data_IF_965487873182
#
_entry.id   IF_965487873182
#
_cell.length_a   1.000
_cell.length_b   1.000
_cell.length_c   1.000
_cell.angle_alpha   90.00
_cell.angle_beta   90.00
_cell.angle_gamma   90.00
#
_symmetry.space_group_name_H-M   'P 1'
#
loop_
_entity.id
_entity.type
_entity.pdbx_description
1 polymer ?
#
# COMPACT_ATOMS: atom_id res chain seq x y z
N UNK A 1 15.76 -12.89 -3.51
CA UNK A 1 15.83 -11.19 -3.65
C UNK A 1 16.38 -10.70 -2.17
N UNK A 2 16.91 -9.58 -1.37
CA UNK A 2 17.42 -9.40 -0.29
C UNK A 2 16.44 -9.00 -0.12
N UNK A 3 15.81 -9.84 1.38
CA UNK A 3 14.77 -9.12 2.14
C UNK A 3 15.67 -8.63 3.59
N UNK A 4 14.92 -7.01 3.88
CA UNK A 4 15.27 -6.70 5.22
C UNK A 4 14.45 -6.57 6.40
N UNK A 5 14.69 -7.89 7.21
CA UNK A 5 13.78 -7.55 8.50
C UNK A 5 13.72 -6.46 9.51
N UNK A 6 12.82 -6.36 10.16
CA UNK A 6 12.89 -5.10 11.25
C UNK A 6 13.94 -5.59 12.19
N UNK A 7 14.96 -4.56 12.24
CA UNK A 7 16.40 -5.09 13.11
C UNK A 7 17.80 -5.30 12.41
N UNK A 8 17.48 -5.40 10.69
CA UNK A 8 18.71 -5.09 10.04
C UNK A 8 19.10 -6.21 9.10
N UNK A 9 18.53 -7.42 9.73
CA UNK A 9 19.07 -8.79 9.28
C UNK A 9 18.51 -8.61 8.04
N UNK A 10 19.52 -9.25 6.80
CA UNK A 10 19.36 -9.34 5.63
C UNK A 10 19.28 -10.81 5.45
N UNK A 11 18.39 -11.77 4.87
CA UNK A 11 18.00 -12.57 4.35
C UNK A 11 17.88 -12.82 2.86
N UNK A 12 18.31 -13.67 2.34
CA UNK A 12 18.60 -14.07 1.03
C UNK A 12 17.37 -14.99 0.23
N UNK A 13 16.31 -14.61 0.35
CA UNK A 13 15.16 -15.62 -0.35
C UNK A 13 15.28 -15.85 -1.76
N UNK A 14 15.11 -17.03 -2.31
CA UNK A 14 14.98 -17.83 -3.62
C UNK A 14 14.12 -18.03 -3.61
N UNK A 15 13.38 -17.91 -4.51
CA UNK A 15 11.97 -18.61 -5.22
C UNK A 15 12.87 -19.69 -6.20
N UNK A 16 11.95 -21.39 -5.49
CA UNK A 16 12.18 -22.29 -6.32
C UNK A 16 10.93 -22.23 -7.29
N UNK A 17 11.38 -22.60 -8.50
CA UNK A 17 10.29 -22.96 -9.63
C UNK A 17 10.01 -24.42 -9.36
N UNK A 18 8.17 -24.37 -9.61
CA UNK A 18 7.84 -25.95 -9.88
C UNK A 18 7.97 -26.11 -10.58
N UNK A 19 7.85 -27.88 -11.12
CA UNK A 19 8.77 -28.83 -11.70
C UNK A 19 7.55 -28.72 -12.81
N UNK A 20 7.18 -27.52 -13.35
CA UNK A 20 5.68 -27.32 -14.96
C UNK A 20 6.20 -26.07 -14.47
N UNK A 21 5.63 -26.27 -16.20
CA UNK A 21 5.67 -24.89 -16.91
C UNK A 21 3.73 -24.26 -16.59
N UNK A 22 4.44 -22.32 -16.55
CA UNK A 22 3.15 -21.54 -16.64
C UNK A 22 1.46 -21.64 -17.07
N UNK A 23 0.47 -22.09 -16.48
CA UNK A 23 -0.89 -22.34 -16.94
C UNK A 23 -0.96 -21.40 -17.79
N UNK A 24 -0.31 -19.97 -17.55
CA UNK A 24 -0.87 -18.61 -18.78
C UNK A 24 -0.05 -18.85 -19.89
N UNK A 25 1.28 -18.64 -20.06
CA UNK A 25 2.33 -18.67 -20.79
C UNK A 25 2.54 -19.65 -21.54
N UNK A 26 2.36 -21.08 -20.87
CA UNK A 26 3.51 -22.35 -21.35
C UNK A 26 4.46 -22.21 -21.80
N UNK A 27 5.04 -20.94 -21.13
CA UNK A 27 6.82 -20.55 -22.01
C UNK A 27 7.87 -20.91 -20.57
N UNK A 28 7.22 -20.57 -19.78
CA UNK A 28 8.32 -20.17 -18.23
C UNK A 28 7.85 -21.05 -17.44
N UNK A 29 8.73 -21.32 -16.70
CA UNK A 29 8.06 -22.54 -15.19
C UNK A 29 7.17 -21.62 -14.01
N UNK A 30 6.51 -22.42 -13.70
CA UNK A 30 6.20 -21.58 -12.79
C UNK A 30 6.57 -21.57 -11.65
N UNK A 31 6.41 -20.12 -11.05
CA UNK A 31 7.40 -20.06 -9.51
C UNK A 31 6.17 -19.97 -8.68
N UNK A 32 5.37 -19.18 -8.86
CA UNK A 32 3.59 -18.60 -7.62
C UNK A 32 2.59 -19.32 -7.86
N UNK A 33 2.10 -19.96 -6.59
CA UNK A 33 0.90 -20.50 -6.74
C UNK A 33 0.15 -19.75 -5.93
N UNK A 34 -0.82 -18.44 -6.71
CA UNK A 34 -2.15 -18.11 -6.00
C UNK A 34 -2.63 -18.89 -4.78
N UNK A 35 -2.57 -18.27 -3.50
CA UNK A 35 -3.31 -19.07 -2.63
C UNK A 35 -5.36 -18.66 -2.75
N UNK A 36 -5.60 -19.88 -2.44
CA UNK A 36 -7.23 -20.42 -2.95
C UNK A 36 -7.44 -20.98 -4.27
N UNK A 37 -6.08 -21.02 -5.61
CA UNK A 37 -6.22 -21.52 -6.98
C UNK A 37 -5.48 -22.58 -6.97
N UNK A 38 -5.86 -23.41 -8.18
CA UNK A 38 -4.81 -24.51 -8.27
C UNK A 38 -4.07 -24.19 -9.54
N UNK A 39 -3.81 -22.65 -9.54
CA UNK A 39 -3.54 -22.39 -11.03
C UNK A 39 -1.66 -22.07 -10.39
N UNK A 40 -1.19 -22.40 -11.47
CA UNK A 40 0.56 -22.60 -11.28
C UNK A 40 1.37 -21.40 -12.27
N UNK A 41 2.20 -20.39 -11.88
CA UNK A 41 2.03 -19.21 -12.43
C UNK A 41 3.53 -19.09 -12.42
N UNK A 42 3.92 -18.48 -13.38
CA UNK A 42 5.63 -17.74 -13.80
C UNK A 42 5.33 -15.80 -12.92
N UNK A 43 6.65 -15.42 -12.42
CA UNK A 43 6.18 -14.38 -11.85
C UNK A 43 5.35 -13.10 -12.96
N UNK A 44 5.73 -13.16 -14.57
CA UNK A 44 4.64 -12.42 -15.34
C UNK A 44 3.41 -12.23 -15.22
N UNK A 45 2.82 -13.68 -15.51
CA UNK A 45 1.61 -13.99 -15.47
C UNK A 45 0.91 -13.67 -13.92
N UNK A 46 1.54 -14.15 -13.02
CA UNK A 46 1.06 -13.75 -11.32
C UNK A 46 0.68 -12.56 -11.27
N UNK A 47 1.56 -11.14 -11.83
CA UNK A 47 1.48 -10.00 -11.78
C UNK A 47 0.24 -10.10 -12.70
N UNK A 48 0.23 -9.92 -13.75
CA UNK A 48 -0.71 -9.59 -14.92
C UNK A 48 -2.45 -10.26 -14.09
N UNK A 49 -2.18 -11.31 -13.05
CA UNK A 49 -2.86 -12.21 -12.36
C UNK A 49 -3.89 -11.06 -11.82
N UNK A 50 -2.83 -10.49 -10.82
CA UNK A 50 -3.18 -9.44 -9.40
C UNK A 50 -3.66 -8.21 -9.98
N UNK A 51 -3.25 -8.03 -11.27
CA UNK A 51 -3.77 -6.56 -12.01
C UNK A 51 -5.23 -6.73 -12.74
N UNK A 52 -5.27 -7.81 -13.29
CA UNK A 52 -7.28 -7.93 -13.83
C UNK A 52 -7.74 -8.57 -12.38
N UNK A 53 -7.69 -8.75 -11.41
CA UNK A 53 -8.43 -9.34 -10.16
C UNK A 53 -8.45 -7.46 -9.51
N UNK A 54 -7.99 -7.30 -9.76
CA UNK A 54 -7.97 -5.51 -8.90
C UNK A 54 -8.73 -4.86 -10.44
N UNK A 55 -8.32 -4.89 -11.78
CA UNK A 55 -10.01 -4.33 -12.46
C UNK A 55 -10.86 -4.85 -12.59
N UNK A 56 -10.87 -6.24 -12.27
CA UNK A 56 -12.33 -6.64 -12.12
C UNK A 56 -13.09 -6.08 -10.97
N UNK A 57 -12.57 -6.48 -9.95
CA UNK A 57 -13.08 -5.62 -8.81
C UNK A 57 -13.69 -4.35 -8.69
N UNK A 58 -12.71 -3.07 -9.19
CA UNK A 58 -12.53 -2.11 -9.14
C UNK A 58 -14.40 -2.11 -10.57
N UNK A 59 -14.20 -2.52 -11.71
CA UNK A 59 -15.57 -2.31 -12.70
C UNK A 59 -16.52 -2.91 -12.05
N UNK A 60 -16.63 -4.51 -11.38
CA UNK A 60 -17.32 -4.84 -10.52
C UNK A 60 -18.38 -3.99 -9.81
N UNK A 61 -17.56 -3.38 -8.97
CA UNK A 61 -18.22 -2.54 -8.05
C UNK A 61 -18.35 -1.00 -7.86
N UNK A 62 -17.78 -0.54 -9.60
CA UNK A 62 -18.03 1.01 -9.82
C UNK A 62 -17.06 1.60 -8.73
N UNK A 63 -16.05 1.16 -8.09
CA UNK A 63 -15.61 1.96 -7.00
C UNK A 63 -14.71 3.54 -7.15
N UNK A 64 -14.99 3.87 -8.51
CA UNK A 64 -15.07 5.32 -9.57
C UNK A 64 -15.11 5.35 -10.78
N UNK A 65 -15.20 6.61 -11.13
CA UNK A 65 -15.26 6.72 -12.96
C UNK A 65 -14.60 7.52 -13.41
N UNK A 66 -14.03 7.71 -14.30
CA UNK A 66 -12.59 8.36 -15.23
C UNK A 66 -12.22 9.58 -14.66
N UNK A 67 -12.81 10.49 -14.67
CA UNK A 67 -13.29 11.79 -13.99
C UNK A 67 -12.75 11.90 -12.60
N UNK A 68 -13.29 11.06 -11.85
CA UNK A 68 -12.77 11.32 -9.88
C UNK A 68 -11.81 10.95 -9.56
N UNK A 69 -11.41 12.38 -8.89
CA UNK A 69 -9.70 12.29 -8.25
C UNK A 69 -10.09 11.24 -7.24
N UNK A 70 -8.66 10.22 -7.01
CA UNK A 70 -8.46 9.00 -6.08
C UNK A 70 -7.78 9.57 -5.09
N UNK A 71 -8.01 9.45 -4.10
CA UNK A 71 -6.82 9.36 -3.14
C UNK A 71 -6.35 8.34 -2.62
N UNK A 72 -5.10 7.60 -2.66
CA UNK A 72 -4.81 6.68 -2.24
C UNK A 72 -4.07 6.53 -0.60
N UNK A 73 -4.58 5.93 0.82
CA UNK A 73 -3.76 6.45 1.61
C UNK A 73 -2.88 4.97 2.32
N UNK A 74 -1.51 5.35 1.80
CA UNK A 74 0.02 4.55 1.93
C UNK A 74 0.36 4.78 3.23
N UNK A 75 0.42 3.39 3.59
CA UNK A 75 0.98 3.59 5.35
C UNK A 75 2.65 2.93 5.21
N UNK A 76 3.10 2.74 3.61
CA UNK A 76 4.51 2.18 3.89
C UNK A 76 4.50 0.63 3.89
N UNK A 77 3.36 -0.12 4.10
CA UNK A 77 3.36 -1.35 4.28
C UNK A 77 3.22 -1.79 2.47
N UNK A 78 3.34 -2.59 2.17
CA UNK A 78 3.06 -4.01 0.56
C UNK A 78 1.91 -3.73 0.50
N UNK A 79 0.58 -3.59 0.76
CA UNK A 79 -0.56 -3.40 0.29
C UNK A 79 -0.68 -2.59 -0.24
N UNK A 80 -1.10 -1.75 0.63
CA UNK A 80 -1.11 0.24 -0.08
C UNK A 80 -0.08 0.45 -0.97
N UNK A 81 1.48 0.15 -0.69
CA UNK A 81 2.07 -0.11 -1.85
C UNK A 81 1.77 -0.74 -3.16
N UNK A 82 1.43 -2.34 -2.94
CA UNK A 82 0.50 -2.78 -4.53
C UNK A 82 -0.45 -2.17 -5.30
N UNK A 83 -1.87 -1.64 -4.26
CA UNK A 83 -2.30 -1.01 -4.44
C UNK A 83 -2.41 0.56 -5.52
N UNK A 84 -1.22 1.47 -5.00
CA UNK A 84 -0.56 2.59 -5.40
C UNK A 84 -0.13 2.04 -6.88
N UNK A 85 1.00 1.05 -6.28
CA UNK A 85 0.92 0.79 -8.00
C UNK A 85 0.59 -0.16 -9.24
N UNK A 86 -0.50 -0.60 -8.86
CA UNK A 86 -1.37 -1.42 -9.74
C UNK A 86 -2.57 -0.49 -10.27
N UNK A 87 -2.87 0.61 -9.55
CA UNK A 87 -3.97 1.59 -9.84
C UNK A 87 -3.26 2.48 -11.29
N UNK A 88 -1.75 3.13 -10.49
CA UNK A 88 -1.20 3.66 -11.58
C UNK A 88 -0.79 3.45 -12.62
N UNK A 89 -0.59 1.82 -12.74
CA UNK A 89 -0.33 1.22 -14.08
C UNK A 89 -1.56 0.92 -14.54
N UNK A 90 -2.86 0.86 -14.49
CA UNK A 90 -4.14 0.06 -14.91
C UNK A 90 -4.63 1.53 -15.28
N UNK A 91 -4.70 2.55 -14.45
CA UNK A 91 -5.35 3.76 -14.99
C UNK A 91 -4.48 5.10 -15.11
N UNK A 92 -3.23 5.25 -16.24
CA UNK A 92 -2.52 5.87 -16.29
C UNK A 92 -2.91 7.57 -16.56
N UNK A 93 -4.14 7.97 -16.90
CA UNK A 93 -4.87 9.03 -17.06
C UNK A 93 -5.73 9.60 -16.05
N UNK A 94 -5.59 8.53 -14.73
CA UNK A 94 -6.67 8.87 -13.76
C UNK A 94 -5.55 9.93 -13.00
N UNK A 95 -6.15 10.34 -11.76
CA UNK A 95 -5.74 11.90 -11.30
C UNK A 95 -5.80 11.10 -9.89
N UNK A 96 -4.56 10.54 -9.44
CA UNK A 96 -4.01 9.79 -8.59
C UNK A 96 -3.36 10.33 -7.50
N UNK A 97 -3.87 10.71 -6.24
CA UNK A 97 -2.68 11.48 -5.35
C UNK A 97 -2.86 10.16 -3.96
N UNK A 98 -1.73 10.11 -3.80
CA UNK A 98 -0.98 9.64 -2.68
C UNK A 98 -0.79 10.18 -0.85
N UNK A 99 -1.52 9.56 -0.18
CA UNK A 99 -1.58 10.25 1.25
C UNK A 99 -0.90 9.48 1.83
N UNK A 100 0.29 9.75 2.77
CA UNK A 100 0.76 9.28 4.36
C UNK A 100 0.41 10.36 5.08
N UNK A 101 -0.19 9.60 6.51
CA UNK A 101 -0.20 10.08 7.64
C UNK A 101 0.96 9.12 8.39
N UNK A 102 2.00 10.45 8.94
CA UNK A 102 3.03 10.08 9.81
C UNK A 102 2.57 10.41 11.14
N UNK A 103 2.08 9.21 12.08
CA UNK A 103 1.42 9.23 13.09
C UNK A 103 2.28 9.33 14.00
N UNK A 104 3.52 9.42 14.20
CA UNK A 104 4.63 10.42 15.02
C UNK A 104 5.24 8.53 15.94
N UNK A 105 4.95 7.84 15.82
CA UNK A 105 5.52 6.56 16.24
C UNK A 105 6.67 6.37 16.09
N UNK A 106 8.02 6.50 17.30
CA UNK A 106 9.53 5.99 17.37
C UNK A 106 10.18 5.19 16.72
N UNK A 107 10.74 5.48 15.59
CA UNK A 107 11.60 4.09 15.02
C UNK A 107 10.72 3.76 14.16
N UNK A 108 9.86 4.12 13.97
CA UNK A 108 8.83 3.34 12.56
C UNK A 108 8.16 4.41 11.69
N UNK A 109 7.30 5.09 12.16
CA UNK A 109 6.68 6.31 11.33
C UNK A 109 7.54 7.03 10.35
N UNK A 110 8.85 7.19 10.74
CA UNK A 110 9.80 7.80 9.58
C UNK A 110 10.71 7.44 8.38
N UNK A 111 10.63 5.48 9.23
CA UNK A 111 11.08 4.41 7.94
C UNK A 111 9.78 4.60 7.07
N UNK A 112 8.57 4.44 7.53
CA UNK A 112 7.44 4.31 6.80
C UNK A 112 7.12 5.48 6.00
N UNK A 113 7.64 6.43 5.80
CA UNK A 113 7.52 7.80 5.18
C UNK A 113 8.52 7.80 4.09
N UNK A 114 9.53 7.38 4.87
CA UNK A 114 10.55 7.46 3.66
C UNK A 114 10.41 5.99 2.38
N UNK A 115 9.65 5.00 3.12
CA UNK A 115 9.59 3.84 1.82
C UNK A 115 8.45 4.64 1.14
N UNK A 116 7.52 5.66 1.62
CA UNK A 116 6.23 6.08 0.94
C UNK A 116 6.45 6.85 0.05
N UNK A 117 7.90 7.38 0.31
CA UNK A 117 8.13 9.05 -0.61
C UNK A 117 8.85 7.97 -1.93
N UNK A 118 9.57 7.47 -1.50
CA UNK A 118 10.32 6.70 -2.48
C UNK A 118 9.66 5.75 -3.45
N UNK A 119 8.73 5.17 -3.54
CA UNK A 119 7.95 4.47 -3.77
C UNK A 119 7.14 6.18 -4.87
N UNK A 120 6.61 6.92 -4.28
CA UNK A 120 5.56 7.74 -4.91
C UNK A 120 6.75 8.21 -6.44
N UNK A 121 7.62 8.85 -5.79
CA UNK A 121 8.84 9.35 -6.49
C UNK A 121 9.28 8.21 -7.75
N UNK A 122 9.61 6.80 -7.24
CA UNK A 122 9.47 6.21 -8.35
C UNK A 122 8.05 6.01 -9.50
N UNK A 123 6.98 5.64 -8.83
CA UNK A 123 5.66 5.87 -9.62
C UNK A 123 5.27 7.28 -10.08
N UNK A 124 6.02 8.41 -9.88
CA UNK A 124 5.97 9.56 -10.40
C UNK A 124 4.34 9.91 -10.02
N UNK A 125 3.80 9.13 -8.92
CA UNK A 125 2.39 10.10 -8.49
C UNK A 125 2.45 11.42 -7.21
N UNK A 126 1.80 12.44 -7.61
CA UNK A 126 1.99 13.54 -6.02
C UNK A 126 1.73 12.75 -4.50
N UNK A 127 2.26 12.97 -4.01
CA UNK A 127 2.33 12.68 -2.51
C UNK A 127 2.05 13.54 -1.16
N UNK A 128 0.92 13.81 -0.52
CA UNK A 128 1.11 14.77 0.96
C UNK A 128 1.39 13.60 1.79
N UNK A 129 2.06 14.14 3.11
CA UNK A 129 3.11 13.60 4.09
C UNK A 129 1.93 14.98 4.74
N UNK A 130 0.71 14.39 6.28
CA UNK A 130 0.67 14.67 7.31
C UNK A 130 1.53 14.50 8.53
N UNK A 131 1.98 15.10 8.58
CA UNK A 131 2.64 14.52 10.12
C UNK A 131 1.78 15.03 11.00
N UNK A 132 1.26 14.38 12.06
CA UNK A 132 0.12 13.87 13.11
C UNK A 132 1.16 15.48 14.19
N UNK A 133 2.34 14.95 14.67
CA UNK A 133 2.94 15.96 15.57
C UNK A 133 3.35 17.04 15.27
N UNK A 134 3.62 17.39 14.06
CA UNK A 134 3.66 18.84 13.73
C UNK A 134 2.61 19.87 13.57
N UNK A 135 1.30 18.94 13.02
CA UNK A 135 0.21 19.44 12.77
C UNK A 135 -0.78 19.87 13.83
N UNK A 136 -0.59 18.95 15.03
CA UNK A 136 -1.96 18.34 15.98
C UNK A 136 -1.10 18.77 17.11
N UNK A 137 0.61 18.51 17.19
CA UNK A 137 1.11 18.79 18.51
C UNK A 137 1.01 17.18 19.39
N UNK A 138 0.57 16.15 19.24
CA UNK A 138 0.69 15.09 19.60
C UNK A 138 0.93 14.01 18.64
N UNK A 139 1.55 12.82 18.82
CA UNK A 139 1.86 11.69 18.06
C UNK A 139 1.44 10.47 18.88
N UNK A 140 0.81 9.26 18.24
CA UNK A 140 0.49 8.08 18.91
C UNK A 140 1.23 7.54 20.30
N UNK A 141 2.49 7.63 20.29
CA UNK A 141 2.93 7.60 21.10
C UNK A 141 3.09 8.24 22.79
N UNK A 142 2.61 9.32 22.50
CA UNK A 142 2.27 10.21 23.52
C UNK A 142 0.72 9.60 24.40
N UNK A 143 0.29 8.84 23.92
CA UNK A 143 -1.05 8.07 24.30
C UNK A 143 -0.65 6.68 25.42
N UNK A 144 0.40 6.84 25.56
CA UNK A 144 1.17 5.47 26.36
C UNK A 144 0.83 6.52 28.21
N UNK A 145 1.47 7.76 27.86
CA UNK A 145 0.98 8.74 29.16
C UNK A 145 -0.37 8.68 29.79
N UNK A 146 -1.18 8.57 29.23
CA UNK A 146 -2.96 8.97 29.29
C UNK A 146 -3.97 7.22 29.22
N UNK A 147 -4.72 7.77 29.93
CA UNK A 147 -6.19 6.54 30.33
C UNK A 147 -5.97 5.54 29.06
N UNK A 148 -5.60 6.17 28.12
CA UNK A 148 -5.72 5.36 27.12
C UNK A 148 -4.29 4.33 26.30
N UNK A 149 -2.94 4.31 27.43
CA UNK A 149 -2.31 3.21 27.65
C UNK A 149 -2.75 1.44 27.15
N UNK A 150 -3.50 0.85 27.28
CA UNK A 150 -4.00 -0.41 27.09
C UNK A 150 -4.84 -0.25 25.54
N UNK A 151 -4.95 0.65 24.67
CA UNK A 151 -6.22 0.75 23.81
C UNK A 151 -5.45 1.45 22.83
N UNK A 152 -3.86 1.98 22.88
CA UNK A 152 -3.41 2.59 21.73
C UNK A 152 -3.74 2.66 20.70
N UNK A 153 -4.14 1.10 19.39
CA UNK A 153 -4.25 0.40 18.64
C UNK A 153 -5.80 0.96 18.13
N UNK A 154 -6.56 1.08 19.32
CA UNK A 154 -8.33 1.58 18.98
C UNK A 154 -7.73 3.29 18.77
N UNK A 155 -6.98 4.11 19.54
CA UNK A 155 -7.12 5.68 19.39
C UNK A 155 -6.29 5.41 17.77
N UNK A 156 -5.24 4.96 17.64
CA UNK A 156 -4.23 5.19 16.26
C UNK A 156 -5.53 4.84 15.21
N UNK A 157 -6.30 4.12 15.45
CA UNK A 157 -7.59 3.44 14.39
C UNK A 157 -8.53 4.34 14.14
N UNK A 158 -8.70 4.99 15.31
CA UNK A 158 -9.90 6.52 15.25
C UNK A 158 -8.93 7.54 14.41
N UNK A 159 -7.96 8.07 15.41
CA UNK A 159 -7.26 9.31 14.53
C UNK A 159 -7.31 8.86 13.18
N UNK A 160 -6.49 8.13 12.52
CA UNK A 160 -6.41 7.66 10.85
C UNK A 160 -7.86 7.65 10.45
N UNK A 161 -8.69 7.18 10.82
CA UNK A 161 -10.19 7.56 10.24
C UNK A 161 -10.65 8.40 10.10
N UNK A 162 -10.42 9.25 11.13
CA UNK A 162 -10.86 11.25 10.74
C UNK A 162 -10.16 11.68 10.19
N UNK A 163 -8.78 11.47 10.21
CA UNK A 163 -7.80 12.60 9.62
C UNK A 163 -7.78 11.80 7.81
N UNK A 164 -8.33 10.90 7.03
CA UNK A 164 -8.36 10.31 6.37
C UNK A 164 -9.32 10.87 5.24
N UNK A 165 -10.36 11.20 6.02
CA UNK A 165 -11.51 11.60 5.86
C UNK A 165 -11.31 13.40 5.43
N UNK A 166 -10.51 13.68 6.71
CA UNK A 166 -10.61 15.29 6.81
C UNK A 166 -9.49 15.59 5.27
N UNK A 167 -8.15 15.04 5.16
CA UNK A 167 -7.25 15.24 4.32
C UNK A 167 -7.81 14.98 2.80
N UNK A 168 -8.71 14.14 2.85
CA UNK A 168 -9.53 13.79 1.36
C UNK A 168 -10.69 14.83 0.79
N UNK A 169 -11.41 15.54 2.37
CA UNK A 169 -12.06 16.45 1.84
C UNK A 169 -11.58 18.07 1.30
N UNK A 170 -9.82 18.27 2.67
CA UNK A 170 -9.79 19.20 2.29
C UNK A 170 -8.50 19.37 0.44
N UNK A 171 -8.51 17.97 0.47
CA UNK A 171 -7.63 17.52 -0.91
C UNK A 171 -9.04 17.58 -2.64
N UNK A 172 -9.83 17.50 -2.13
CA UNK A 172 -10.88 17.49 -2.89
C UNK A 172 -11.28 16.62 -3.87
N UNK A 173 -10.63 15.31 -3.12
CA UNK A 173 -10.55 13.96 -3.66
C UNK A 173 -12.06 13.13 -3.51
N UNK A 174 -12.10 12.72 -4.65
CA UNK A 174 -13.70 12.05 -4.72
C UNK A 174 -13.81 10.41 -4.39
N UNK A 175 -12.93 10.10 -3.94
CA UNK A 175 -12.89 8.55 -3.69
C UNK A 175 -11.32 8.11 -3.03
#
# INVERSE_FOLDING_TARGET
MKYVKCGGEVFEFKLTPFKTYCRYCKQKEAEIKPSGTSLLLCKECFLLFCEKKVKMAIEKHKMFGEKEKIGVMVSGGKDSAALLAILKKLYPQQEILAIHLNLGIKYYSDFAQIAVEKLCQKLKVPLIVYNLKEKEGFSIDDFVFTHFKNKICSVCGTIKRYYFSRIARENKIDV
#
